data_IF_649145723797
#
_entry.id   IF_649145723797
#
_cell.length_a   1.000
_cell.length_b   1.000
_cell.length_c   1.000
_cell.angle_alpha   90.00
_cell.angle_beta   90.00
_cell.angle_gamma   90.00
#
_symmetry.space_group_name_H-M   'P 1'
#
loop_
_entity.id
_entity.type
_entity.pdbx_description
1 polymer ?
#
# COMPACT_ATOMS: atom_id res chain seq x y z
N UNK A 1 22.37 14.28 -18.86
CA UNK A 1 21.68 13.73 -19.88
C UNK A 1 20.70 12.61 -19.50
N UNK A 2 19.55 12.72 -18.76
CA UNK A 2 18.88 11.43 -17.90
C UNK A 2 18.29 10.85 -18.86
N UNK A 3 19.34 9.99 -19.74
CA UNK A 3 18.38 8.65 -20.70
C UNK A 3 18.47 7.82 -19.24
N UNK A 4 17.87 7.12 -19.42
CA UNK A 4 17.71 5.49 -18.41
C UNK A 4 18.11 3.99 -19.23
N UNK A 5 18.45 3.69 -18.36
CA UNK A 5 19.16 2.22 -19.75
C UNK A 5 18.07 1.74 -20.07
N UNK A 6 18.29 1.42 -21.05
CA UNK A 6 17.06 0.58 -21.96
C UNK A 6 17.43 -1.12 -21.83
N UNK A 7 16.41 -2.17 -21.99
CA UNK A 7 16.74 -3.60 -22.21
C UNK A 7 16.75 -3.57 -23.61
N UNK A 8 16.83 -4.94 -24.06
CA UNK A 8 16.50 -5.43 -24.98
C UNK A 8 15.72 -5.24 -26.35
N UNK A 9 14.67 -5.13 -25.92
CA UNK A 9 13.12 -4.77 -26.09
C UNK A 9 12.67 -3.44 -26.20
N UNK A 10 14.06 -2.62 -25.61
CA UNK A 10 13.82 -0.75 -25.66
C UNK A 10 13.34 -0.42 -24.37
N UNK A 11 12.59 -0.93 -23.44
CA UNK A 11 11.53 -0.71 -22.37
C UNK A 11 12.90 -0.22 -21.40
N UNK A 12 12.36 0.48 -20.23
CA UNK A 12 13.34 0.99 -19.51
C UNK A 12 13.79 -0.05 -18.55
N UNK A 13 15.09 -0.30 -18.45
CA UNK A 13 15.87 -1.04 -17.83
C UNK A 13 15.53 -0.95 -16.35
N UNK A 14 15.31 -1.78 -15.32
CA UNK A 14 14.72 -1.69 -14.05
C UNK A 14 15.69 -2.18 -13.13
N UNK A 15 16.83 -2.09 -13.77
CA UNK A 15 17.85 -3.46 -12.97
C UNK A 15 18.79 -2.54 -12.23
N UNK A 16 18.86 -1.02 -12.26
CA UNK A 16 19.17 0.30 -11.64
C UNK A 16 18.26 1.12 -10.26
N UNK A 17 16.82 0.70 -10.67
CA UNK A 17 15.87 1.42 -9.99
C UNK A 17 14.95 0.20 -9.18
N UNK A 18 15.20 0.79 -8.21
CA UNK A 18 14.71 0.13 -6.88
C UNK A 18 14.97 -1.63 -6.21
N UNK A 19 14.18 -1.90 -5.51
CA UNK A 19 14.37 -3.08 -5.18
C UNK A 19 13.40 -4.00 -6.14
N UNK A 20 13.18 -5.49 -6.53
CA UNK A 20 12.69 -6.02 -6.85
C UNK A 20 11.65 -6.71 -5.56
N UNK A 21 10.54 -7.29 -5.77
CA UNK A 21 10.02 -8.09 -4.41
C UNK A 21 9.36 -9.44 -5.33
N UNK A 22 9.07 -10.42 -4.86
CA UNK A 22 8.45 -11.35 -6.18
C UNK A 22 7.41 -11.75 -5.56
N UNK A 23 6.56 -10.95 -4.25
CA UNK A 23 4.96 -11.36 -3.64
C UNK A 23 5.13 -10.04 -2.69
N UNK A 24 3.47 -10.05 -2.80
CA UNK A 24 2.71 -8.85 -1.92
C UNK A 24 3.16 -8.69 -0.49
N UNK A 25 3.48 -10.22 -0.12
CA UNK A 25 4.11 -10.25 1.71
C UNK A 25 5.70 -9.64 1.85
N UNK A 26 6.30 -9.68 0.71
CA UNK A 26 7.58 -9.22 0.40
C UNK A 26 7.48 -7.93 0.26
N UNK A 27 6.48 -7.31 -0.38
CA UNK A 27 6.49 -5.82 -0.53
C UNK A 27 5.78 -5.43 0.56
N UNK A 28 4.76 -5.33 1.65
CA UNK A 28 4.21 -5.06 3.00
C UNK A 28 5.30 -5.29 4.20
N UNK A 29 5.98 -6.15 3.75
CA UNK A 29 7.31 -6.32 5.00
C UNK A 29 8.57 -5.44 4.65
N UNK A 30 8.54 -5.15 3.38
CA UNK A 30 9.84 -4.32 3.06
C UNK A 30 9.33 -2.76 2.96
N UNK A 31 8.41 -2.37 2.56
CA UNK A 31 7.42 -1.01 2.78
C UNK A 31 7.22 -0.97 4.57
N UNK A 32 6.83 -1.62 5.50
CA UNK A 32 6.45 -1.78 6.93
C UNK A 32 7.30 -2.86 7.43
N UNK A 33 8.56 -2.87 7.64
CA UNK A 33 8.81 -3.64 9.05
C UNK A 33 8.54 -3.38 10.26
N UNK A 34 8.33 -4.44 10.39
CA UNK A 34 8.00 -4.59 11.98
C UNK A 34 6.84 -3.83 12.71
N UNK A 35 5.77 -4.10 11.67
CA UNK A 35 4.68 -3.42 11.73
C UNK A 35 4.14 -3.49 12.75
N UNK A 36 4.14 -4.40 14.03
CA UNK A 36 3.14 -4.52 15.03
C UNK A 36 3.72 -3.64 15.75
N UNK A 37 5.39 -3.26 16.06
CA UNK A 37 5.75 -2.52 16.83
C UNK A 37 5.81 -1.05 16.68
N UNK A 38 5.52 -0.65 15.41
CA UNK A 38 5.70 0.33 14.86
C UNK A 38 4.40 0.96 14.50
N UNK A 39 3.38 0.19 14.44
CA UNK A 39 1.76 0.81 13.97
C UNK A 39 1.10 2.15 15.14
N UNK A 40 1.75 2.03 16.27
CA UNK A 40 1.13 3.22 17.12
C UNK A 40 2.32 4.76 16.48
N UNK A 41 2.95 4.33 16.03
CA UNK A 41 3.94 5.25 15.16
C UNK A 41 3.45 6.17 14.44
N UNK A 42 3.15 7.34 14.23
CA UNK A 42 2.45 7.90 13.05
C UNK A 42 3.85 8.69 12.24
N UNK A 43 4.41 9.23 12.75
CA UNK A 43 5.19 9.78 11.72
C UNK A 43 6.23 9.11 10.91
N UNK A 44 6.20 7.32 12.00
CA UNK A 44 6.57 6.04 11.07
C UNK A 44 5.62 5.67 9.82
N UNK A 45 4.55 5.63 9.94
CA UNK A 45 3.38 5.51 9.26
C UNK A 45 3.25 6.45 7.85
N UNK A 46 3.45 7.88 7.87
CA UNK A 46 3.00 8.49 7.08
C UNK A 46 4.58 8.84 5.94
N UNK A 47 5.08 8.20 6.18
CA UNK A 47 6.60 8.42 5.16
C UNK A 47 6.32 7.23 4.28
N UNK A 48 5.69 6.55 4.57
CA UNK A 48 5.64 4.98 3.55
C UNK A 48 3.96 4.88 2.92
N UNK A 49 4.19 4.44 2.01
CA UNK A 49 3.34 4.31 1.20
C UNK A 49 3.48 3.09 -0.18
N UNK A 50 2.27 1.91 -0.42
CA UNK A 50 2.11 1.11 -1.35
C UNK A 50 0.68 1.36 -2.60
N UNK A 51 1.52 1.82 -3.36
CA UNK A 51 0.80 2.33 -4.95
C UNK A 51 0.05 0.72 -5.36
N UNK A 52 -0.94 0.80 -6.10
CA UNK A 52 -1.38 -0.34 -6.71
C UNK A 52 -2.12 0.02 -7.80
N UNK A 53 -2.27 -0.26 -8.68
CA UNK A 53 -3.08 -0.17 -10.08
C UNK A 53 -4.77 -0.04 -9.91
N UNK A 54 -5.26 -0.99 -8.80
CA UNK A 54 -6.47 -1.07 -8.69
C UNK A 54 -6.83 -1.01 -7.13
N UNK A 55 -7.95 -0.50 -6.95
CA UNK A 55 -8.74 -0.70 -5.48
C UNK A 55 -9.05 -2.20 -4.94
N UNK A 56 -9.22 -2.85 -5.52
CA UNK A 56 -9.00 -4.54 -5.41
C UNK A 56 -7.95 -4.29 -4.77
N UNK A 57 -6.98 -4.50 -5.40
CA UNK A 57 -5.21 -4.86 -4.97
C UNK A 57 -4.70 -3.95 -3.98
N UNK A 58 -5.31 -2.56 -3.73
CA UNK A 58 -5.05 -2.15 -2.59
C UNK A 58 -5.91 -2.52 -1.35
N UNK A 59 -7.18 -2.80 -1.69
CA UNK A 59 -8.16 -3.55 -0.72
C UNK A 59 -7.00 -5.01 0.10
N UNK A 60 -6.61 -6.00 -0.60
CA UNK A 60 -6.50 -7.26 -0.27
C UNK A 60 -5.10 -7.06 0.41
N UNK A 61 -4.06 -5.77 -0.10
CA UNK A 61 -3.22 -5.00 0.52
C UNK A 61 -3.34 -4.67 2.05
N UNK A 62 -4.10 -3.87 2.00
CA UNK A 62 -4.49 -2.93 3.24
C UNK A 62 -5.38 -4.03 4.73
N UNK A 63 -5.93 -5.57 3.91
CA UNK A 63 -6.65 -6.18 4.40
C UNK A 63 -5.62 -7.21 5.21
N UNK A 64 -4.51 -7.61 4.22
CA UNK A 64 -3.07 -8.27 5.04
C UNK A 64 -2.63 -7.24 6.16
N UNK A 65 -2.47 -6.29 5.63
CA UNK A 65 -1.82 -5.17 6.86
C UNK A 65 -1.92 -5.68 8.16
N UNK A 66 -3.54 -4.36 7.64
CA UNK A 66 -4.54 -5.02 9.02
C UNK A 66 -4.22 -6.19 10.34
N UNK A 67 -4.32 -7.09 9.40
CA UNK A 67 -4.43 -8.66 10.29
C UNK A 67 -3.23 -9.16 11.25
N UNK A 68 -2.33 -8.05 10.88
CA UNK A 68 -0.63 -8.07 11.26
C UNK A 68 -0.67 -7.01 12.67
N UNK A 69 -1.48 -5.75 12.72
CA UNK A 69 -1.65 -4.89 13.50
C UNK A 69 -1.96 -5.69 14.90
N UNK A 70 -1.88 -6.29 15.49
CA UNK A 70 -2.17 -6.17 17.40
C UNK A 70 -3.41 -5.69 17.43
N UNK A 71 -4.46 -6.13 18.04
CA UNK A 71 -5.21 -5.66 18.50
C UNK A 71 -7.12 -5.77 18.29
N UNK A 72 -8.56 -5.71 18.04
CA UNK A 72 -10.08 -6.25 17.76
C UNK A 72 -10.11 -5.47 16.38
N UNK A 73 -10.26 -6.16 15.21
CA UNK A 73 -10.63 -5.76 14.09
C UNK A 73 -12.05 -5.09 14.03
N UNK A 74 -12.51 -3.72 13.66
CA UNK A 74 -13.22 -3.29 13.53
C UNK A 74 -14.00 -2.65 12.47
N UNK A 75 -14.98 -3.32 12.44
CA UNK A 75 -15.74 -2.90 11.04
C UNK A 75 -17.01 -1.65 10.87
N UNK A 76 -16.84 -0.60 9.87
CA UNK A 76 -17.55 0.46 10.10
C UNK A 76 -18.60 0.52 8.93
N UNK A 77 -19.87 0.43 9.38
CA UNK A 77 -21.05 0.44 8.37
C UNK A 77 -21.23 2.42 7.30
N UNK A 78 -20.35 2.08 5.99
CA UNK A 78 -21.20 3.63 5.83
C UNK A 78 -22.82 4.24 6.13
N UNK A 79 -22.69 5.43 6.28
CA UNK A 79 -23.88 6.16 6.21
C UNK A 79 -24.57 6.86 4.92
N UNK A 80 -24.88 6.06 4.03
CA UNK A 80 -25.35 6.67 2.63
C UNK A 80 -26.59 7.67 2.75
N UNK A 81 -27.19 8.56 3.78
CA UNK A 81 -28.10 9.10 3.69
C UNK A 81 -28.67 10.36 2.96
N UNK A 82 -29.39 10.14 2.00
CA UNK A 82 -29.70 11.27 1.11
C UNK A 82 -30.52 12.53 1.99
N UNK A 83 -29.95 13.30 2.22
CA UNK A 83 -30.59 14.52 2.78
C UNK A 83 -31.95 14.40 1.79
N UNK A 84 -33.03 14.39 2.34
CA UNK A 84 -34.22 15.26 1.71
C UNK A 84 -33.90 16.54 2.00
N UNK A 85 -34.03 17.32 -0.02
CA UNK A 85 -33.93 18.68 0.37
C UNK A 85 -35.20 19.02 1.10
N UNK A 86 -35.92 19.82 2.22
CA UNK A 86 -37.09 20.27 2.10
C UNK A 86 -37.52 20.58 1.02
N UNK A 87 -39.19 20.39 0.75
CA UNK A 87 -39.89 20.68 -0.85
C UNK A 87 -39.33 22.24 -1.55
#
# INVERSE_FOLDING_TARGET
>A
NGQLPQDQDGHISMSGIGNFVSTPQQLCHTVYPNLNENHANHEWLCERAILAPTNETVGNINSNLLKQIPGEERFYRSVDSVTETDQ
#
